data_IF_149092832833
#
_entry.id   IF_149092832833
#
_cell.length_a   1.000
_cell.length_b   1.000
_cell.length_c   1.000
_cell.angle_alpha   90.00
_cell.angle_beta   90.00
_cell.angle_gamma   90.00
#
_symmetry.space_group_name_H-M   'P 1'
#
loop_
_entity.id
_entity.type
_entity.pdbx_description
1 polymer ?
#
# COMPACT_ATOMS: atom_id res chain seq x y z
N UNK A 1 6.59 -8.94 -32.13
CA UNK A 1 5.16 -8.05 -32.30
C UNK A 1 5.52 -6.15 -32.33
N UNK A 2 5.67 -5.34 -33.42
CA UNK A 2 6.08 -4.68 -33.69
C UNK A 2 5.30 -3.26 -32.72
N UNK A 3 4.36 -3.27 -32.83
CA UNK A 3 3.18 -2.85 -32.33
C UNK A 3 3.27 -3.01 -30.74
N UNK A 4 3.12 -3.76 -30.61
CA UNK A 4 3.58 -4.03 -28.45
C UNK A 4 4.36 -2.90 -27.94
N UNK A 5 5.60 -2.67 -28.66
CA UNK A 5 6.66 -1.94 -28.19
C UNK A 5 6.86 -0.38 -28.61
N UNK A 6 5.63 -0.08 -29.63
CA UNK A 6 5.08 1.24 -30.08
C UNK A 6 4.47 1.64 -28.69
N UNK A 7 3.50 0.89 -28.52
CA UNK A 7 2.65 0.55 -27.40
C UNK A 7 3.18 1.26 -25.83
N UNK A 8 4.07 0.02 -25.85
CA UNK A 8 4.97 0.73 -24.64
C UNK A 8 5.64 1.60 -24.63
N UNK A 9 6.16 2.44 -25.54
CA UNK A 9 6.79 3.67 -25.48
C UNK A 9 5.90 4.59 -25.62
N UNK A 10 4.86 4.52 -26.12
CA UNK A 10 4.19 5.31 -26.22
C UNK A 10 3.17 5.61 -24.53
N UNK A 11 3.37 4.75 -24.09
CA UNK A 11 2.44 4.57 -22.33
C UNK A 11 3.59 4.86 -21.14
N UNK A 12 4.48 4.64 -21.77
CA UNK A 12 5.96 5.26 -20.40
C UNK A 12 6.24 6.98 -21.21
N UNK A 13 6.07 7.44 -22.65
CA UNK A 13 6.40 8.47 -22.55
C UNK A 13 4.82 9.48 -21.54
N UNK A 14 3.93 8.86 -21.91
CA UNK A 14 2.60 9.36 -20.85
C UNK A 14 3.02 9.16 -19.08
N UNK A 15 3.56 8.09 -18.72
CA UNK A 15 3.39 7.76 -17.44
C UNK A 15 4.17 8.75 -16.68
N UNK A 16 4.01 9.49 -15.94
CA UNK A 16 4.57 10.18 -14.76
C UNK A 16 5.67 9.43 -14.15
N UNK A 17 6.69 9.52 -13.16
CA UNK A 17 7.33 9.33 -12.26
C UNK A 17 6.97 9.26 -11.00
N UNK A 18 6.87 8.19 -10.22
CA UNK A 18 5.45 8.11 -9.25
C UNK A 18 6.21 7.95 -8.03
N UNK A 19 6.64 8.34 -6.40
CA UNK A 19 7.17 7.55 -5.74
C UNK A 19 5.92 6.50 -5.19
N UNK A 20 6.52 5.22 -4.83
CA UNK A 20 5.48 4.23 -3.90
C UNK A 20 4.75 4.87 -2.67
N UNK A 21 5.25 6.04 -2.02
CA UNK A 21 4.30 6.63 -1.43
C UNK A 21 3.30 7.71 -2.29
N UNK A 22 3.45 8.51 -2.67
CA UNK A 22 2.54 9.10 -3.88
C UNK A 22 1.41 8.12 -4.24
N UNK A 23 1.67 6.79 -4.43
CA UNK A 23 0.87 5.87 -4.99
C UNK A 23 0.17 5.17 -3.89
N UNK A 24 0.86 5.23 -2.42
CA UNK A 24 -0.17 4.90 -1.39
C UNK A 24 -0.99 5.96 -1.04
N UNK A 25 -0.51 6.99 -1.70
CA UNK A 25 -1.39 8.16 -0.93
C UNK A 25 -2.33 8.21 -2.13
N UNK A 26 -2.23 8.30 -3.27
CA UNK A 26 -3.70 8.38 -4.06
C UNK A 26 -4.30 7.16 -4.08
N UNK A 27 -4.18 5.75 -3.86
CA UNK A 27 -4.88 4.80 -3.32
C UNK A 27 -5.66 4.91 -2.23
N UNK A 28 -4.88 5.76 -1.47
CA UNK A 28 -6.14 5.99 0.33
C UNK A 28 -7.03 7.09 -0.56
N UNK A 29 -6.05 8.10 -1.11
CA UNK A 29 -6.88 9.31 -1.66
C UNK A 29 -9.21 8.86 -1.83
N UNK A 30 -8.73 7.79 -3.02
CA UNK A 30 -9.88 7.16 -3.47
C UNK A 30 -10.56 5.46 -2.82
N UNK A 31 -9.61 5.06 -2.35
CA UNK A 31 -10.39 4.08 -1.58
C UNK A 31 -10.39 4.30 0.31
N UNK A 32 -9.82 4.74 0.68
CA UNK A 32 -9.70 5.72 2.22
C UNK A 32 -9.28 4.40 3.04
N UNK A 33 -8.74 3.40 2.70
CA UNK A 33 -8.37 2.71 2.91
C UNK A 33 -7.57 2.40 4.92
N UNK A 34 -7.06 3.56 5.19
CA UNK A 34 -6.36 4.04 6.42
C UNK A 34 -7.26 4.19 7.47
N UNK A 35 -9.00 4.15 6.73
CA UNK A 35 -9.50 4.89 8.13
C UNK A 35 -10.15 3.24 9.12
N UNK A 36 -9.50 2.38 8.45
CA UNK A 36 -9.74 1.09 9.71
C UNK A 36 -8.68 0.81 10.66
N UNK A 37 -7.58 1.64 10.31
CA UNK A 37 -6.48 1.69 11.24
C UNK A 37 -7.30 2.84 12.57
N UNK A 38 -6.85 2.21 14.20
CA UNK A 38 -7.09 3.24 14.87
C UNK A 38 -6.27 2.39 16.10
N UNK A 39 -6.59 3.26 17.51
CA UNK A 39 -6.38 2.49 18.53
C UNK A 39 -6.96 1.31 19.25
N UNK A 40 -6.50 0.47 19.35
CA UNK A 40 -6.43 -0.68 19.82
C UNK A 40 -7.35 -0.55 21.28
N UNK A 41 -7.36 0.38 22.01
CA UNK A 41 -7.79 0.37 23.34
C UNK A 41 -9.09 1.50 23.61
N UNK A 42 -9.19 2.14 22.31
CA UNK A 42 -10.13 3.49 22.04
C UNK A 42 -9.81 4.34 22.64
N UNK A 43 -8.75 4.49 23.90
CA UNK A 43 -8.04 5.49 25.00
C UNK A 43 -6.78 5.78 24.53
N UNK A 44 -6.41 5.62 23.15
CA UNK A 44 -5.13 5.98 22.97
C UNK A 44 -4.81 7.44 22.64
N UNK A 45 -3.68 8.36 23.14
CA UNK A 45 -3.85 9.64 22.48
C UNK A 45 -3.99 9.63 20.55
N UNK A 46 -4.54 10.79 20.32
CA UNK A 46 -4.96 11.20 18.57
C UNK A 46 -3.53 11.66 18.23
N UNK A 47 -3.59 10.65 17.26
CA UNK A 47 -2.00 10.93 16.39
C UNK A 47 -2.60 12.32 15.94
N UNK A 48 -1.71 13.35 15.33
CA UNK A 48 -1.56 14.73 15.03
C UNK A 48 -2.27 14.45 13.29
N UNK A 49 -1.47 14.03 12.57
CA UNK A 49 -2.21 13.53 11.59
C UNK A 49 -2.06 11.80 11.05
N UNK A 50 -3.40 11.08 11.58
CA UNK A 50 -2.98 10.29 11.32
C UNK A 50 -3.38 9.66 10.27
N UNK A 51 -3.62 10.22 9.26
CA UNK A 51 -3.67 9.41 7.46
C UNK A 51 -2.13 9.66 7.27
N UNK A 52 -1.50 10.63 7.34
CA UNK A 52 -0.21 10.14 7.25
C UNK A 52 0.54 9.23 7.82
N UNK A 53 0.02 9.23 9.18
CA UNK A 53 1.16 8.58 9.91
C UNK A 53 1.10 7.59 9.54
N UNK A 54 -0.29 7.03 9.02
CA UNK A 54 -0.85 5.23 8.98
C UNK A 54 -0.38 4.86 7.12
N UNK A 55 0.01 6.01 6.40
CA UNK A 55 0.42 5.53 5.12
C UNK A 55 1.87 5.48 5.34
N UNK A 56 2.72 6.28 6.07
CA UNK A 56 4.11 6.05 6.45
C UNK A 56 4.59 4.95 7.02
N UNK A 57 3.39 4.47 8.22
CA UNK A 57 3.56 3.07 8.54
C UNK A 57 3.53 1.89 7.81
N UNK A 58 2.52 1.74 6.94
CA UNK A 58 2.09 0.81 5.65
C UNK A 58 3.49 0.61 4.94
N UNK A 59 4.10 2.11 4.39
CA UNK A 59 5.33 1.62 3.62
C UNK A 59 6.36 1.41 4.16
N UNK A 60 6.42 1.68 5.37
CA UNK A 60 7.56 0.94 6.60
C UNK A 60 7.77 -0.91 6.47
N UNK A 61 6.48 -1.03 6.98
CA UNK A 61 6.23 -1.98 7.39
C UNK A 61 5.78 -3.73 6.02
N UNK A 62 5.32 -2.96 5.11
CA UNK A 62 4.85 -3.83 3.81
C UNK A 62 6.46 -3.90 2.90
N UNK A 63 7.03 -2.81 2.93
CA UNK A 63 8.22 -2.79 2.16
C UNK A 63 9.28 -3.28 2.81
N UNK A 64 8.76 -4.28 3.93
CA UNK A 64 9.88 -4.68 4.82
C UNK A 64 11.42 -3.69 4.82
N UNK A 65 11.09 -2.22 5.15
CA UNK A 65 12.27 -1.55 5.46
C UNK A 65 12.73 -1.57 6.85
N UNK A 66 11.74 -1.70 7.49
CA UNK A 66 12.01 -1.62 9.30
C UNK A 66 11.96 -0.16 9.93
N UNK A 67 11.76 0.43 10.71
CA UNK A 67 11.32 1.69 11.34
C UNK A 67 12.22 2.70 11.03
N UNK A 68 14.01 2.08 11.38
CA UNK A 68 14.93 2.96 11.47
C UNK A 68 15.90 2.80 10.35
N UNK A 69 15.25 2.06 9.39
CA UNK A 69 15.53 2.47 8.04
C UNK A 69 14.53 3.54 7.14
N UNK A 70 13.09 3.38 7.62
CA UNK A 70 12.56 4.08 6.89
C UNK A 70 12.56 5.23 7.78
N UNK A 71 12.63 6.08 8.68
CA UNK A 71 12.83 6.59 9.32
C UNK A 71 14.15 7.77 8.77
N UNK A 72 15.22 7.00 8.16
CA UNK A 72 15.92 7.71 7.51
C UNK A 72 16.04 7.93 6.00
N UNK A 73 14.78 7.96 5.51
CA UNK A 73 14.70 7.95 3.98
C UNK A 73 13.40 9.29 4.03
N UNK A 74 12.54 8.67 5.14
CA UNK A 74 11.79 9.77 5.12
C UNK A 74 12.27 11.39 5.59
N UNK A 75 13.73 11.93 5.57
CA UNK A 75 13.62 13.38 5.97
C UNK A 75 13.05 14.19 7.06
N UNK A 76 12.91 13.25 8.22
CA UNK A 76 12.32 13.61 9.42
C UNK A 76 10.25 14.08 9.37
N UNK A 77 10.15 13.47 8.11
CA UNK A 77 8.35 12.79 8.33
C UNK A 77 7.91 12.15 9.18
N UNK A 78 8.93 11.22 9.86
CA UNK A 78 8.41 10.36 11.08
C UNK A 78 9.52 9.82 11.32
N UNK A 79 9.62 9.47 13.24
CA UNK A 79 10.97 8.71 13.62
C UNK A 79 10.30 7.25 13.34
N UNK A 80 11.57 6.20 13.94
CA UNK A 80 12.03 5.04 14.37
C UNK A 80 10.45 4.31 15.15
N UNK A 81 10.56 5.75 16.56
CA UNK A 81 9.89 5.62 17.71
C UNK A 81 8.17 5.40 17.15
N UNK A 82 7.65 6.14 16.29
CA UNK A 82 6.38 6.89 15.94
C UNK A 82 6.03 5.49 15.17
N UNK A 83 6.87 5.52 14.10
CA UNK A 83 6.86 4.39 13.53
C UNK A 83 6.13 2.87 14.02
N UNK A 84 7.26 2.37 14.95
CA UNK A 84 6.90 1.67 15.66
C UNK A 84 5.68 1.65 16.84
N UNK A 85 5.10 2.83 17.07
CA UNK A 85 4.19 2.92 18.33
C UNK A 85 2.85 2.98 17.43
N UNK A 86 2.93 3.64 16.44
CA UNK A 86 1.55 3.21 15.58
C UNK A 86 1.64 1.91 14.80
N UNK A 87 2.41 1.14 14.32
CA UNK A 87 2.00 -0.04 14.21
C UNK A 87 1.83 -1.29 15.13
N UNK A 88 2.09 -0.70 16.83
CA UNK A 88 2.16 -1.91 17.78
C UNK A 88 0.54 -1.67 17.85
N UNK A 89 0.27 0.02 18.38
CA UNK A 89 -0.66 0.62 19.12
C UNK A 89 -1.80 0.62 18.01
N UNK A 90 -2.14 1.03 16.92
CA UNK A 90 -3.08 1.03 15.82
C UNK A 90 -3.61 0.47 15.02
N UNK A 91 -2.51 -0.67 14.69
CA UNK A 91 -2.35 -1.64 13.23
C UNK A 91 -3.16 -3.37 13.94
N UNK A 92 -3.78 -3.83 13.45
CA UNK A 92 -3.99 -4.99 13.96
C UNK A 92 -4.23 -6.02 12.29
N UNK A 93 -4.42 -7.33 12.76
CA UNK A 93 -4.37 -8.39 11.72
C UNK A 93 -5.99 -7.95 10.72
N UNK A 94 -7.29 -8.12 11.78
CA UNK A 94 -8.63 -7.57 11.38
C UNK A 94 -8.57 -6.39 10.50
N UNK A 95 -8.05 -4.80 11.00
CA UNK A 95 -8.14 -3.90 10.36
C UNK A 95 -7.14 -3.89 8.74
N UNK A 96 -5.73 -4.87 9.01
CA UNK A 96 -5.26 -5.20 7.66
C UNK A 96 -6.19 -5.91 6.67
N UNK A 97 -6.92 -6.77 7.27
CA UNK A 97 -7.51 -7.56 6.41
C UNK A 97 -9.17 -6.72 5.83
N UNK A 98 -9.12 -5.60 6.73
CA UNK A 98 -10.59 -4.99 6.14
C UNK A 98 -9.66 -3.97 4.97
N UNK A 99 -8.61 -3.42 5.23
CA UNK A 99 -7.98 -2.33 4.36
C UNK A 99 -7.95 -3.41 2.93
N UNK A 100 -7.54 -4.42 3.03
CA UNK A 100 -7.34 -4.97 1.47
C UNK A 100 -8.02 -5.70 0.93
N UNK A 101 -9.11 -6.04 1.65
CA UNK A 101 -10.71 -5.97 0.87
C UNK A 101 -11.45 -4.91 0.40
N UNK A 102 -10.77 -3.46 1.11
CA UNK A 102 -11.76 -2.57 -0.08
C UNK A 102 -10.78 -2.27 -1.25
N UNK A 103 -9.31 -2.42 -0.52
CA UNK A 103 -8.43 -2.64 -2.11
C UNK A 103 -8.38 -3.65 -3.12
N UNK A 104 -9.34 -4.65 -2.86
CA UNK A 104 -9.61 -5.47 -3.77
C UNK A 104 -10.55 -4.85 -4.28
N UNK A 105 -12.03 -4.59 -3.65
CA UNK A 105 -13.28 -4.06 -4.40
C UNK A 105 -13.53 -2.91 -5.03
N UNK A 106 -11.98 -1.87 -4.53
CA UNK A 106 -11.40 -1.17 -5.53
C UNK A 106 -11.08 -1.42 -7.08
N UNK A 107 -10.36 -2.54 -6.89
CA UNK A 107 -9.20 -2.83 -7.74
C UNK A 107 -10.13 -3.63 -9.12
N UNK A 108 -11.52 -4.27 -8.55
CA UNK A 108 -12.35 -4.85 -9.38
C UNK A 108 -12.89 -4.47 -10.44
N UNK A 109 -13.14 -2.50 -9.52
CA UNK A 109 -14.48 -1.47 -10.56
C UNK A 109 -13.47 -0.95 -11.62
N UNK A 110 -11.69 -1.22 -12.09
CA UNK A 110 -11.11 -0.85 -12.40
C UNK A 110 -11.53 -1.38 -13.95
N UNK A 111 -10.98 -1.17 -15.22
CA UNK A 111 -10.96 -1.59 -16.63
C UNK A 111 -9.78 -2.51 -17.04
N UNK A 112 -9.02 -2.63 -16.47
CA UNK A 112 -8.03 -3.25 -16.66
C UNK A 112 -7.67 -4.38 -16.29
N UNK A 113 -8.00 -5.04 -14.94
CA UNK A 113 -7.98 -6.14 -14.56
C UNK A 113 -9.38 -7.03 -15.19
N UNK A 114 -9.94 -6.27 -15.70
CA UNK A 114 -11.36 -7.06 -16.57
C UNK A 114 -10.48 -7.94 -17.73
N UNK A 115 -9.74 -7.27 -18.60
CA UNK A 115 -8.68 -7.80 -19.62
C UNK A 115 -7.62 -8.49 -19.27
N UNK A 116 -7.35 -8.68 -18.07
CA UNK A 116 -6.11 -9.49 -17.86
C UNK A 116 -5.87 -11.25 -17.49
N UNK A 117 -7.71 -11.39 -17.55
CA UNK A 117 -8.02 -12.52 -17.51
C UNK A 117 -9.26 -12.66 -16.64
N UNK A 118 -10.17 -14.07 -16.47
CA UNK A 118 -10.82 -14.17 -15.72
C UNK A 118 -10.78 -14.23 -13.88
N UNK A 119 -9.30 -13.58 -13.69
CA UNK A 119 -9.76 -13.32 -12.37
C UNK A 119 -9.62 -14.73 -11.40
N UNK A 120 -9.55 -15.97 -11.85
CA UNK A 120 -9.30 -17.03 -11.03
C UNK A 120 -8.21 -17.35 -10.64
N UNK A 121 -6.78 -16.69 -11.15
CA UNK A 121 -5.48 -17.37 -11.26
C UNK A 121 -4.81 -16.10 -10.73
N UNK A 122 -3.84 -15.81 -10.05
CA UNK A 122 -3.10 -14.87 -10.08
C UNK A 122 -1.68 -15.16 -9.80
N UNK A 123 -0.77 -14.52 -10.46
CA UNK A 123 0.52 -15.24 -10.38
C UNK A 123 1.32 -14.33 -9.16
N UNK A 124 0.84 -14.59 -7.70
CA UNK A 124 1.82 -13.75 -6.58
C UNK A 124 2.84 -14.68 -6.67
N UNK A 125 4.57 -13.10 -7.13
CA UNK A 125 5.38 -13.30 -6.88
C UNK A 125 5.79 -13.98 -5.49
N UNK A 126 5.13 -14.05 -4.25
CA UNK A 126 5.22 -14.91 -3.30
C UNK A 126 5.15 -16.32 -2.93
N UNK A 127 4.14 -16.98 -4.33
CA UNK A 127 3.57 -18.04 -3.91
C UNK A 127 5.34 -18.89 -4.16
N UNK A 128 5.45 -19.84 -3.64
CA UNK A 128 6.41 -21.22 -4.04
C UNK A 128 5.35 -22.40 -4.10
N UNK A 129 5.54 -22.47 -5.82
CA UNK A 129 4.13 -23.30 -6.26
C UNK A 129 5.53 -24.80 -6.05
N UNK A 130 5.50 -25.68 -4.82
CA UNK A 130 6.38 -26.51 -5.01
C UNK A 130 6.65 -27.48 -6.56
N UNK A 131 7.21 -27.56 -7.12
CA UNK A 131 7.30 -28.60 -8.49
C UNK A 131 7.17 -29.78 -7.36
N UNK A 132 6.58 -30.99 -7.84
CA UNK A 132 6.54 -32.00 -7.27
C UNK A 132 7.45 -33.11 -7.69
#
# INVERSE_FOLDING_TARGET
MPSAQALEAALLDRMPERSLLDILANVNFWTQWVRHFGPLSGSEPKLADPRQRYILTAFTFCCNLGPTQAARHLQGLATAHELSFTNRRHVSVNQLDAAIKDLINAYHRCDLPKVWGSGSSAATDGTQIRSR
#
